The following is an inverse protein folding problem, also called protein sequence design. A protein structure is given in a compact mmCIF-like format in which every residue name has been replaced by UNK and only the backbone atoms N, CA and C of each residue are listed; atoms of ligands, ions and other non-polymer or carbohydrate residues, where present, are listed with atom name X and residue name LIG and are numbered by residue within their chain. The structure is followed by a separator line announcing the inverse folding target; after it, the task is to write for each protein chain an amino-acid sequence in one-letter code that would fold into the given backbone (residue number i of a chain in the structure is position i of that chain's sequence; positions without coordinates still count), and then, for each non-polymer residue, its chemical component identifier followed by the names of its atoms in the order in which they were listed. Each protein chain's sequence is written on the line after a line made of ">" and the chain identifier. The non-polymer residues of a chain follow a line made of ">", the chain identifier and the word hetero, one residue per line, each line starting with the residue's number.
data_IF_704002751524
#
_entry.id   IF_704002751524
#
_cell.length_a   1.000
_cell.length_b   1.000
_cell.length_c   1.000
_cell.angle_alpha   90.00
_cell.angle_beta   90.00
_cell.angle_gamma   90.00
#
_symmetry.space_group_name_H-M   'P 1'
#
loop_
_entity.id
_entity.type
_entity.pdbx_description
1 polymer ?
#
# COMPACT_ATOMS: atom_id res chain seq x y z
N UNK A 1 -21.30 -131.08 -30.12
CA UNK A 1 -22.40 -129.46 -29.97
C UNK A 1 -23.28 -129.11 -28.92
N UNK A 2 -22.80 -129.51 -27.80
CA UNK A 2 -23.20 -128.88 -26.14
C UNK A 2 -21.92 -127.67 -25.80
N UNK A 3 -20.95 -127.62 -25.97
CA UNK A 3 -19.95 -127.43 -25.91
C UNK A 3 -20.23 -125.75 -26.44
N UNK A 4 -20.18 -125.33 -27.64
CA UNK A 4 -20.87 -123.86 -28.35
C UNK A 4 -21.47 -123.62 -27.93
N UNK A 5 -22.61 -123.71 -27.28
CA UNK A 5 -23.84 -123.21 -26.43
C UNK A 5 -23.42 -122.53 -25.65
N UNK A 6 -22.33 -123.33 -24.72
CA UNK A 6 -21.93 -122.48 -23.14
C UNK A 6 -20.73 -121.89 -23.32
N UNK A 7 -20.16 -121.30 -24.51
CA UNK A 7 -19.38 -120.68 -25.21
C UNK A 7 -19.99 -119.49 -25.63
N UNK A 8 -21.09 -119.32 -25.84
CA UNK A 8 -21.95 -118.55 -26.92
C UNK A 8 -22.97 -117.58 -25.29
N UNK A 9 -23.51 -118.53 -24.79
CA UNK A 9 -23.72 -117.75 -23.40
C UNK A 9 -23.09 -117.23 -22.40
N UNK A 10 -21.65 -117.72 -22.03
CA UNK A 10 -20.51 -116.57 -21.43
C UNK A 10 -20.10 -116.02 -22.51
N UNK A 11 -20.36 -115.21 -23.42
CA UNK A 11 -19.60 -114.51 -23.98
C UNK A 11 -21.37 -113.13 -24.66
N UNK A 12 -22.25 -113.31 -24.08
CA UNK A 12 -23.21 -112.87 -23.97
C UNK A 12 -23.39 -111.65 -22.51
N UNK A 13 -22.93 -112.41 -21.39
CA UNK A 13 -22.87 -111.59 -20.00
C UNK A 13 -22.23 -110.29 -20.12
N UNK A 14 -20.79 -110.17 -21.34
CA UNK A 14 -19.83 -109.29 -21.08
C UNK A 14 -20.40 -107.96 -21.42
N UNK A 15 -21.92 -108.15 -22.26
CA UNK A 15 -22.15 -106.66 -23.06
C UNK A 15 -22.86 -105.74 -21.74
N UNK A 16 -23.15 -105.91 -20.77
CA UNK A 16 -24.25 -105.36 -19.78
C UNK A 16 -23.41 -104.78 -19.13
N UNK A 17 -22.33 -104.45 -19.33
CA UNK A 17 -21.33 -103.97 -18.16
C UNK A 17 -20.80 -102.32 -18.58
N UNK A 18 -21.24 -101.32 -19.37
CA UNK A 18 -21.39 -100.31 -19.76
C UNK A 18 -23.00 -99.23 -19.50
N UNK A 19 -23.07 -99.00 -18.20
CA UNK A 19 -23.72 -97.56 -18.07
C UNK A 19 -22.99 -96.60 -17.81
N UNK A 20 -22.63 -95.81 -19.19
CA UNK A 20 -22.16 -94.26 -18.72
C UNK A 20 -22.84 -93.37 -17.94
N UNK A 21 -22.17 -93.04 -16.94
CA UNK A 21 -23.24 -92.29 -16.03
C UNK A 21 -22.54 -90.93 -16.68
N UNK A 22 -24.15 -90.19 -16.86
CA UNK A 22 -24.10 -89.04 -17.27
C UNK A 22 -23.74 -87.78 -16.52
N UNK A 23 -22.68 -86.94 -16.13
CA UNK A 23 -22.00 -86.07 -15.40
C UNK A 23 -23.35 -84.91 -15.27
N UNK A 24 -23.31 -84.54 -14.92
CA UNK A 24 -24.72 -83.74 -14.46
C UNK A 24 -23.85 -82.55 -13.74
N UNK A 25 -23.49 -81.58 -14.82
CA UNK A 25 -22.81 -80.13 -14.74
C UNK A 25 -23.81 -79.47 -14.24
N UNK A 26 -24.26 -79.22 -12.66
CA UNK A 26 -24.75 -78.24 -11.96
C UNK A 26 -24.47 -76.45 -12.71
N UNK A 27 -25.21 -76.16 -13.70
CA UNK A 27 -25.60 -74.95 -13.89
C UNK A 27 -25.87 -73.78 -13.05
N UNK A 28 -24.51 -73.65 -12.56
CA UNK A 28 -23.88 -72.66 -11.29
C UNK A 28 -24.36 -70.87 -11.56
N UNK A 29 -25.77 -70.46 -10.76
CA UNK A 29 -26.16 -69.70 -11.29
C UNK A 29 -25.08 -68.26 -10.49
N UNK A 30 -24.65 -67.49 -11.86
CA UNK A 30 -23.76 -66.84 -12.01
C UNK A 30 -24.55 -65.46 -11.82
N UNK A 31 -24.18 -64.95 -10.69
CA UNK A 31 -24.89 -63.60 -10.15
C UNK A 31 -23.83 -62.39 -11.49
N UNK A 32 -24.32 -61.61 -11.88
CA UNK A 32 -23.58 -60.52 -13.35
C UNK A 32 -23.21 -59.36 -12.27
N UNK A 33 -22.15 -59.28 -12.48
CA UNK A 33 -21.77 -57.74 -11.69
C UNK A 33 -21.36 -56.45 -12.61
N UNK A 34 -21.76 -55.54 -12.78
CA UNK A 34 -21.35 -54.49 -13.83
C UNK A 34 -20.75 -53.91 -13.60
N UNK A 35 -19.86 -54.14 -14.10
CA UNK A 35 -17.83 -53.82 -14.19
C UNK A 35 -17.38 -52.44 -15.08
N UNK A 36 -16.86 -51.60 -14.69
CA UNK A 36 -16.41 -50.74 -15.45
C UNK A 36 -14.88 -50.92 -15.74
N UNK A 37 -14.34 -50.72 -17.27
CA UNK A 37 -13.03 -50.53 -17.49
C UNK A 37 -12.48 -49.22 -16.85
N UNK A 38 -11.15 -49.21 -15.81
CA UNK A 38 -9.78 -48.38 -15.45
C UNK A 38 -9.55 -47.70 -16.59
N UNK A 39 -9.38 -46.39 -17.20
CA UNK A 39 -8.47 -45.50 -18.09
C UNK A 39 -7.73 -44.59 -16.92
N UNK A 40 -6.42 -44.87 -17.40
CA UNK A 40 -5.19 -44.19 -17.39
C UNK A 40 -5.29 -42.73 -17.75
N UNK A 41 -5.96 -41.35 -17.14
CA UNK A 41 -6.02 -40.29 -17.38
C UNK A 41 -4.97 -39.11 -16.79
N UNK A 42 -4.50 -38.37 -17.14
CA UNK A 42 -3.55 -37.88 -16.57
C UNK A 42 -4.42 -36.26 -15.65
N UNK A 43 -4.12 -36.84 -14.33
CA UNK A 43 -4.68 -36.36 -13.25
C UNK A 43 -3.64 -34.79 -12.60
N UNK A 44 -4.07 -33.84 -13.22
CA UNK A 44 -3.46 -32.76 -12.75
C UNK A 44 -3.89 -31.99 -10.83
N UNK A 45 -3.50 -32.34 -10.59
CA UNK A 45 -3.43 -32.37 -9.03
C UNK A 45 -3.21 -30.49 -8.71
N UNK A 46 -4.51 -29.38 -9.27
CA UNK A 46 -4.50 -28.24 -8.99
C UNK A 46 -4.91 -27.90 -7.65
N UNK A 47 -3.88 -27.53 -7.12
CA UNK A 47 -3.99 -26.14 -5.76
C UNK A 47 -4.06 -24.86 -5.81
N UNK A 48 -5.57 -24.34 -5.29
CA UNK A 48 -6.29 -22.99 -5.68
C UNK A 48 -6.08 -22.49 -4.18
N UNK A 49 -5.03 -21.78 -3.95
CA UNK A 49 -4.88 -20.80 -2.51
C UNK A 49 -5.18 -19.31 -3.15
N UNK A 50 -6.39 -18.58 -2.88
CA UNK A 50 -7.19 -17.48 -2.42
C UNK A 50 -6.14 -16.88 -1.85
N UNK A 51 -5.40 -15.44 -2.00
CA UNK A 51 -4.35 -14.47 -1.80
C UNK A 51 -5.14 -12.94 -1.99
N UNK A 52 -4.76 -12.76 -1.11
CA UNK A 52 -4.38 -10.75 -1.50
C UNK A 52 -3.52 -10.05 -1.69
N UNK A 53 -3.54 -9.12 -3.07
CA UNK A 53 -1.96 -8.54 -3.33
C UNK A 53 -1.80 -7.40 -2.15
N UNK A 54 -0.77 -7.21 -1.67
CA UNK A 54 -0.82 -6.22 -0.76
C UNK A 54 0.39 -5.42 -2.01
N UNK A 55 1.02 -4.23 -1.35
CA UNK A 55 1.36 -3.05 -1.69
C UNK A 55 3.10 -3.60 -0.92
N UNK A 56 4.34 -3.75 -1.82
CA UNK A 56 4.93 -4.12 -0.72
C UNK A 56 5.42 -2.61 -0.19
N UNK A 57 5.60 -1.66 -0.42
CA UNK A 57 6.05 -0.21 -0.19
C UNK A 57 4.76 0.32 0.13
N UNK A 58 4.38 1.18 1.08
CA UNK A 58 2.87 1.99 1.14
C UNK A 58 3.72 2.95 2.48
N UNK A 59 3.09 4.41 1.63
CA UNK A 59 3.40 5.54 2.51
C UNK A 59 2.83 6.18 2.22
N UNK A 60 2.72 7.02 3.58
CA UNK A 60 1.58 8.24 3.52
C UNK A 60 2.27 9.48 3.31
N UNK A 61 1.91 10.41 2.77
CA UNK A 61 2.18 11.47 2.51
C UNK A 61 1.20 12.36 3.51
N UNK A 62 1.94 13.44 4.45
CA UNK A 62 1.50 14.41 4.81
C UNK A 62 2.07 15.57 4.98
N UNK A 63 1.51 16.71 5.09
CA UNK A 63 2.01 18.38 5.30
C UNK A 63 2.47 17.76 6.22
N UNK A 64 3.65 18.54 6.75
CA UNK A 64 4.41 19.25 8.21
C UNK A 64 3.87 20.47 8.18
N UNK A 65 3.00 21.51 7.36
CA UNK A 65 2.95 22.94 7.74
C UNK A 65 1.46 22.59 7.46
N UNK A 66 0.66 23.33 8.58
CA UNK A 66 -0.91 23.84 8.63
C UNK A 66 -0.99 24.53 7.46
N UNK A 67 -1.96 24.91 6.60
CA UNK A 67 -2.44 25.75 5.69
C UNK A 67 -3.42 25.11 4.65
N UNK A 68 -4.10 25.89 4.14
CA UNK A 68 -5.00 25.78 2.76
C UNK A 68 -4.62 25.28 1.57
N UNK A 69 -4.60 24.82 1.12
CA UNK A 69 -4.16 23.38 -0.55
C UNK A 69 -4.45 25.11 -1.20
N UNK A 70 -3.07 25.50 -2.01
CA UNK A 70 -3.19 26.23 -3.15
C UNK A 70 -3.31 25.62 -4.49
N UNK A 71 -2.71 24.26 -4.72
CA UNK A 71 -3.31 23.62 -5.87
C UNK A 71 -2.78 22.14 -5.87
N UNK A 72 -3.00 21.52 -6.46
CA UNK A 72 -2.41 20.01 -6.40
C UNK A 72 -2.44 20.00 -7.88
N UNK A 73 -1.37 19.32 -8.36
CA UNK A 73 -0.46 19.43 -9.59
C UNK A 73 0.08 17.41 -9.56
N UNK A 74 -0.76 16.77 -9.38
CA UNK A 74 -1.54 15.22 -10.00
C UNK A 74 -2.55 14.93 -10.13
N UNK A 75 -2.89 13.78 -10.54
CA UNK A 75 -4.12 13.50 -11.05
C UNK A 75 -3.99 11.52 -10.03
N UNK A 76 -5.11 11.02 -9.63
CA UNK A 76 -5.53 9.56 -8.87
C UNK A 76 -4.73 8.78 -10.21
N UNK A 77 -4.13 8.13 -9.58
CA UNK A 77 -3.86 6.31 -10.17
C UNK A 77 -2.28 6.94 -11.33
N UNK A 78 -1.86 8.00 -11.71
CA UNK A 78 -0.67 8.63 -12.02
C UNK A 78 0.86 7.94 -10.63
N UNK A 79 1.78 8.11 -11.37
CA UNK A 79 3.05 7.55 -10.82
C UNK A 79 3.81 8.87 -10.80
N UNK A 80 4.29 8.55 -9.74
CA UNK A 80 5.06 9.91 -9.39
C UNK A 80 6.50 9.49 -8.81
N UNK A 81 7.17 10.57 -8.84
CA UNK A 81 8.35 10.35 -8.46
C UNK A 81 9.04 10.88 -7.43
N UNK A 82 10.38 10.42 -6.99
CA UNK A 82 10.52 11.19 -5.51
C UNK A 82 11.19 12.51 -5.92
N UNK A 83 10.89 13.45 -5.11
CA UNK A 83 10.65 15.30 -5.25
C UNK A 83 10.16 15.41 -5.89
N UNK A 84 9.17 14.25 -6.77
CA UNK A 84 7.89 15.78 -7.59
C UNK A 84 7.02 16.37 -6.36
N UNK A 85 6.25 17.82 -7.45
CA UNK A 85 5.67 18.01 -6.57
C UNK A 85 3.92 17.57 -6.72
N UNK A 86 3.65 17.35 -5.70
CA UNK A 86 2.31 16.95 -5.28
C UNK A 86 1.12 17.72 -5.24
N UNK A 87 1.56 18.84 -4.44
CA UNK A 87 0.64 19.99 -3.90
C UNK A 87 1.08 20.82 -3.57
N UNK A 88 0.70 22.09 -3.53
CA UNK A 88 1.07 23.35 -2.73
C UNK A 88 0.48 24.17 -1.95
N UNK A 89 0.44 24.62 -0.52
CA UNK A 89 0.23 24.79 0.33
C UNK A 89 0.23 26.59 0.26
N UNK A 90 -0.29 27.17 0.59
CA UNK A 90 -0.72 29.16 0.54
C UNK A 90 -0.06 29.49 1.53
N UNK A 91 1.11 29.83 1.28
CA UNK A 91 2.37 30.86 1.65
C UNK A 91 2.20 32.15 1.68
N UNK A 92 0.95 32.47 1.60
CA UNK A 92 1.14 34.05 1.28
C UNK A 92 0.55 34.89 2.71
N UNK A 93 -0.22 34.50 3.52
CA UNK A 93 0.02 34.63 5.66
C UNK A 93 1.35 34.81 6.03
N UNK A 94 1.74 34.17 5.60
CA UNK A 94 3.15 33.90 6.30
C UNK A 94 4.28 34.91 5.91
N UNK A 95 4.60 35.39 4.56
CA UNK A 95 4.78 36.66 3.98
C UNK A 95 4.82 37.58 4.15
N UNK A 96 2.91 37.79 4.64
CA UNK A 96 2.07 39.16 5.00
C UNK A 96 2.73 39.68 6.16
N UNK A 97 2.72 38.30 7.35
CA UNK A 97 3.16 38.30 8.87
C UNK A 97 4.70 39.29 8.79
N UNK A 98 5.29 38.51 8.19
CA UNK A 98 7.00 38.51 7.77
C UNK A 98 7.13 39.93 7.56
N UNK A 99 6.57 40.28 6.56
CA UNK A 99 6.70 41.91 5.87
C UNK A 99 6.07 42.76 6.94
N UNK A 100 4.79 42.44 7.71
CA UNK A 100 4.26 43.61 8.86
C UNK A 100 4.92 43.74 10.07
N UNK A 101 6.01 42.62 10.16
CA UNK A 101 6.84 42.23 11.65
C UNK A 101 7.82 43.68 11.33
N UNK A 102 8.33 43.14 9.74
CA UNK A 102 9.72 44.16 9.73
C UNK A 102 8.93 45.25 9.72
N UNK A 103 8.04 45.56 9.10
CA UNK A 103 7.56 47.01 8.96
C UNK A 103 7.49 48.06 10.36
N UNK A 104 7.32 46.99 11.37
CA UNK A 104 7.09 47.22 12.98
C UNK A 104 8.42 47.39 13.38
N UNK A 105 9.39 46.82 13.18
CA UNK A 105 11.01 46.64 13.55
C UNK A 105 11.17 48.38 13.07
N UNK A 106 11.30 48.79 11.55
CA UNK A 106 11.24 49.71 10.62
C UNK A 106 10.46 51.06 11.39
N UNK A 107 9.59 51.26 11.97
CA UNK A 107 8.91 51.79 12.40
C UNK A 107 9.17 52.36 14.14
N UNK A 108 9.90 51.39 15.00
CA UNK A 108 10.00 51.29 15.96
C UNK A 108 11.60 52.03 16.05
N UNK A 109 12.35 51.67 14.97
CA UNK A 109 14.05 51.99 14.05
C UNK A 109 13.91 53.89 14.22
N UNK A 110 13.25 53.91 13.34
CA UNK A 110 12.68 55.30 13.14
C UNK A 110 12.22 56.20 14.32
N UNK A 111 10.98 55.68 15.74
CA UNK A 111 10.97 56.57 16.59
C UNK A 111 12.19 56.31 17.51
N UNK A 112 12.79 55.59 17.67
CA UNK A 112 14.03 55.68 18.27
C UNK A 112 14.68 56.77 17.58
N UNK A 113 14.80 56.98 16.38
CA UNK A 113 16.19 57.37 15.74
C UNK A 113 15.42 59.17 15.83
N UNK A 114 14.77 59.13 15.86
CA UNK A 114 14.00 60.67 16.44
C UNK A 114 13.80 61.06 17.52
N UNK A 115 13.71 60.18 18.40
CA UNK A 115 14.03 60.69 19.56
C UNK A 115 15.66 60.84 20.40
N UNK A 116 15.95 59.95 19.87
CA UNK A 116 17.79 60.37 19.77
C UNK A 116 18.56 61.47 19.19
N UNK A 117 17.72 61.95 17.53
CA UNK A 117 18.49 62.91 17.06
C UNK A 117 17.91 64.31 17.74
N UNK A 118 16.65 64.11 18.70
CA UNK A 118 15.63 65.26 18.65
C UNK A 118 16.18 65.63 20.55
N UNK A 119 16.48 64.77 21.05
CA UNK A 119 16.26 64.52 22.62
C UNK A 119 17.65 65.60 22.65
N UNK A 120 17.85 66.58 23.53
CA UNK A 120 18.73 67.44 24.03
C UNK A 120 19.45 66.75 25.30
N UNK A 121 20.93 66.53 25.33
CA UNK A 121 21.66 65.80 26.45
C UNK A 121 20.99 65.87 27.74
N UNK A 122 19.96 66.36 28.26
CA UNK A 122 19.38 66.62 29.63
C UNK A 122 18.02 65.34 29.37
N UNK A 123 17.67 65.15 27.94
CA UNK A 123 16.36 64.43 28.39
C UNK A 123 16.82 62.96 28.23
N UNK A 124 17.96 62.52 28.43
CA UNK A 124 17.92 60.67 28.83
C UNK A 124 16.91 60.81 29.47
N UNK A 125 15.28 60.85 28.72
CA UNK A 125 14.14 60.69 29.51
C UNK A 125 13.61 59.28 29.77
N UNK A 126 13.13 58.74 30.36
CA UNK A 126 11.99 57.67 30.80
C UNK A 126 11.17 57.24 29.11
N UNK A 127 10.97 58.37 28.01
CA UNK A 127 10.51 58.62 26.20
C UNK A 127 12.00 57.07 25.92
N UNK A 128 12.72 58.13 25.61
CA UNK A 128 13.90 56.99 24.82
C UNK A 128 13.78 55.80 25.51
N UNK A 129 13.96 55.18 27.00
CA UNK A 129 14.02 53.49 27.26
C UNK A 129 12.65 53.20 26.70
N UNK A 130 11.55 53.82 26.98
CA UNK A 130 10.07 53.36 26.63
C UNK A 130 10.73 52.90 24.75
N UNK A 131 11.35 53.77 24.10
CA UNK A 131 10.90 53.38 22.53
C UNK A 131 12.21 52.29 22.37
N UNK A 132 12.99 52.51 23.13
CA UNK A 132 14.32 51.37 22.75
C UNK A 132 13.77 49.72 23.49
N UNK A 133 12.74 49.59 24.08
CA UNK A 133 11.79 48.33 24.86
C UNK A 133 10.78 48.28 23.73
N UNK A 134 10.40 49.54 23.08
CA UNK A 134 9.12 49.12 22.39
C UNK A 134 10.38 48.36 20.65
N UNK A 135 11.11 49.34 20.74
CA UNK A 135 12.00 48.75 19.56
C UNK A 135 12.52 46.98 19.50
N UNK A 136 12.82 46.96 20.91
CA UNK A 136 13.32 45.85 20.97
C UNK A 136 12.24 44.38 21.44
N UNK A 137 10.97 44.79 21.69
CA UNK A 137 9.49 43.94 21.41
C UNK A 137 9.19 43.51 20.23
N UNK A 138 9.37 44.45 19.40
CA UNK A 138 9.25 44.69 17.84
C UNK A 138 10.15 43.86 17.10
N UNK A 139 11.41 43.90 17.85
CA UNK A 139 12.95 42.99 16.95
C UNK A 139 12.44 41.45 17.50
N UNK A 140 12.17 41.20 18.54
CA UNK A 140 11.40 40.01 19.34
C UNK A 140 10.76 39.24 18.45
N UNK A 141 9.54 40.39 18.09
CA UNK A 141 8.50 39.61 17.50
C UNK A 141 8.73 39.22 15.97
N UNK A 142 9.88 40.22 15.71
CA UNK A 142 10.15 40.07 14.09
C UNK A 142 10.88 38.60 14.03
N UNK A 143 11.89 38.65 14.90
CA UNK A 143 12.66 36.88 15.30
C UNK A 143 11.78 35.72 15.21
N UNK A 144 10.69 35.88 15.81
CA UNK A 144 9.73 35.17 16.05
C UNK A 144 8.88 34.56 14.73
N UNK A 145 9.00 35.73 13.96
CA UNK A 145 7.79 35.37 12.86
C UNK A 145 8.81 34.95 11.68
N UNK A 146 9.97 35.71 11.61
CA UNK A 146 11.48 35.14 10.81
C UNK A 146 11.42 33.79 10.85
N UNK A 147 11.68 33.26 12.37
CA UNK A 147 11.89 31.88 12.80
C UNK A 147 10.81 31.04 11.57
N UNK A 148 9.34 31.30 12.13
CA UNK A 148 8.34 30.89 11.15
C UNK A 148 8.09 30.96 9.96
N UNK A 149 8.67 31.99 9.48
CA UNK A 149 8.56 31.48 7.35
C UNK A 149 10.00 31.32 7.00
N UNK A 150 11.06 31.15 8.28
CA UNK A 150 12.11 30.51 7.85
C UNK A 150 12.05 28.93 7.58
N UNK A 151 11.36 28.55 8.81
CA UNK A 151 10.62 27.24 8.85
C UNK A 151 9.98 26.51 7.71
N UNK A 152 8.68 27.32 7.85
CA UNK A 152 8.02 27.54 6.24
C UNK A 152 9.02 27.29 5.03
N UNK A 153 9.80 28.16 4.54
CA UNK A 153 11.55 28.10 3.43
C UNK A 153 11.77 27.07 3.26
N UNK A 154 12.22 26.16 4.56
CA UNK A 154 13.17 25.14 4.48
C UNK A 154 12.59 24.03 4.57
N UNK A 155 10.60 23.90 4.58
CA UNK A 155 9.93 23.08 4.48
C UNK A 155 9.63 23.08 3.17
N UNK A 156 9.94 24.14 2.42
CA UNK A 156 9.58 24.32 0.95
C UNK A 156 10.34 24.04 0.15
N UNK A 157 11.83 24.72 0.43
CA UNK A 157 12.94 24.18 0.11
C UNK A 157 13.52 22.38 -0.23
N UNK A 158 13.23 22.09 0.73
CA UNK A 158 13.23 20.27 1.41
C UNK A 158 12.33 19.52 -0.06
N UNK A 159 12.01 19.94 -1.29
CA UNK A 159 11.14 19.17 -1.43
C UNK A 159 9.59 19.19 -1.82
N UNK A 160 8.94 20.18 -0.51
CA UNK A 160 7.33 20.03 -0.33
C UNK A 160 7.25 20.86 -1.20
N UNK A 161 7.24 22.00 -1.79
CA UNK A 161 6.75 22.71 -2.54
C UNK A 161 7.50 23.47 -3.71
N UNK A 162 7.39 24.42 -4.58
CA UNK A 162 7.44 24.92 -6.39
C UNK A 162 8.77 25.40 -6.77
N UNK A 163 9.36 25.89 -5.97
CA UNK A 163 11.23 26.31 -6.80
C UNK A 163 10.66 27.47 -7.64
N UNK A 164 9.76 27.66 -8.21
CA UNK A 164 9.64 28.39 -9.29
C UNK A 164 8.64 29.70 -9.68
N UNK A 165 8.46 29.90 -8.11
CA UNK A 165 8.14 32.08 -8.27
C UNK A 165 9.07 32.71 -7.40
N UNK A 166 10.58 32.24 -7.04
CA UNK A 166 11.22 33.11 -6.22
C UNK A 166 11.63 34.25 -7.49
N UNK A 167 12.26 34.47 -8.85
CA UNK A 167 12.38 35.04 -9.51
C UNK A 167 11.54 36.34 -10.08
N UNK A 168 10.35 36.62 -9.24
CA UNK A 168 9.68 37.92 -9.68
C UNK A 168 9.01 38.90 -8.96
N UNK A 169 9.86 39.11 -8.28
CA UNK A 169 9.85 40.52 -7.18
C UNK A 169 11.25 40.97 -7.42
#
# INVERSE_FOLDING_TARGET
>A
MRLKILSVLLLSLIFVGCSAKADKIEKQKVSYVKTTSIETKDFQNKLIIPGKLNPKEQVTVTSKASGTIQSINIEVGKAVKKGQLIAKIDDSMYKIQYDAAKVGVDNANQTLDRMTNFSDETMKSQDIEMAEAAQKSAQTNFENVEKNYLNMKQLYEKGAVAKTDFDSI
#
